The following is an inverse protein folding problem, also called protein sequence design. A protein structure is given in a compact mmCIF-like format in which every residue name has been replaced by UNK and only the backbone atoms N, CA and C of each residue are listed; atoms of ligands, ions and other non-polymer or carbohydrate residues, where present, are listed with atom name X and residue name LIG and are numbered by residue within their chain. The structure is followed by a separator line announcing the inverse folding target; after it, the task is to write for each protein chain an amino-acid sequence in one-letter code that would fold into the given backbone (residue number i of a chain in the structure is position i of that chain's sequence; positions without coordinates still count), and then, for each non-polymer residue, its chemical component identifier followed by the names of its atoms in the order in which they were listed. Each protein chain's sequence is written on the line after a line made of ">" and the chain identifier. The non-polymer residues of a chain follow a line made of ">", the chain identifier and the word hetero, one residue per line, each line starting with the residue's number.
data_IF_298523999040
#
_entry.id   IF_298523999040
#
_cell.length_a   1.000
_cell.length_b   1.000
_cell.length_c   1.000
_cell.angle_alpha   90.00
_cell.angle_beta   90.00
_cell.angle_gamma   90.00
#
_symmetry.space_group_name_H-M   'P 1'
#
loop_
_entity.id
_entity.type
_entity.pdbx_description
1 polymer ?
#
# COMPACT_ATOMS: atom_id res chain seq x y z
N UNK A 1 4.74 18.58 -18.98
CA UNK A 1 4.65 17.00 -18.42
C UNK A 1 4.53 16.91 -17.34
N UNK A 2 6.29 17.52 -16.58
CA UNK A 2 6.98 17.61 -15.12
C UNK A 2 5.60 18.24 -14.28
N UNK A 3 4.80 18.93 -14.35
CA UNK A 3 4.14 19.65 -13.75
C UNK A 3 2.88 18.76 -13.38
N UNK A 4 2.20 17.90 -15.02
CA UNK A 4 1.54 17.33 -14.92
C UNK A 4 1.17 15.97 -14.29
N UNK A 5 2.75 15.50 -13.69
CA UNK A 5 3.29 14.60 -13.07
C UNK A 5 3.32 14.52 -11.64
N UNK A 6 3.72 15.50 -11.18
CA UNK A 6 3.80 16.14 -10.11
C UNK A 6 2.31 16.19 -9.24
N UNK A 7 1.37 16.91 -9.94
CA UNK A 7 0.31 17.46 -9.79
C UNK A 7 -0.28 16.06 -9.63
N UNK A 8 -0.31 14.93 -10.37
CA UNK A 8 -1.12 13.94 -10.11
C UNK A 8 -0.47 12.61 -8.80
N UNK A 9 0.50 12.68 -8.76
CA UNK A 9 1.17 12.19 -7.32
C UNK A 9 0.79 13.33 -6.37
N UNK A 10 1.00 14.33 -6.28
CA UNK A 10 0.58 14.91 -5.08
C UNK A 10 -1.30 14.63 -4.54
N UNK A 11 -1.92 15.00 -5.47
CA UNK A 11 -3.30 14.42 -5.85
C UNK A 11 -3.56 13.56 -5.31
N UNK A 12 -2.72 12.44 -5.37
CA UNK A 12 -3.27 10.86 -5.20
C UNK A 12 -2.45 10.95 -3.54
N UNK A 13 -1.44 11.50 -3.52
CA UNK A 13 -0.87 11.51 -1.94
C UNK A 13 -1.85 12.20 -0.70
N UNK A 14 -2.53 13.62 -1.32
CA UNK A 14 -3.68 14.34 -0.33
C UNK A 14 -5.07 13.05 -0.31
N UNK A 15 -5.16 12.63 -1.33
CA UNK A 15 -6.54 11.19 -1.18
C UNK A 15 -5.89 10.35 -0.39
N UNK A 16 -4.96 9.33 -0.46
CA UNK A 16 -4.14 8.78 0.52
C UNK A 16 -4.44 9.22 2.34
N UNK A 17 -3.57 10.48 2.38
CA UNK A 17 -4.27 10.91 3.72
C UNK A 17 -5.52 11.39 4.10
N UNK A 18 -6.44 11.66 3.63
CA UNK A 18 -7.73 12.07 3.80
C UNK A 18 -8.23 10.24 3.75
N UNK A 19 -7.96 9.48 3.01
CA UNK A 19 -8.80 8.09 3.15
C UNK A 19 -8.28 7.58 4.72
N UNK A 20 -7.28 8.39 5.69
CA UNK A 20 -6.83 7.79 6.67
C UNK A 20 -7.73 8.70 8.09
N UNK A 21 -8.87 9.54 7.23
CA UNK A 21 -9.56 9.76 8.44
C UNK A 21 -10.86 9.34 8.73
N UNK A 22 -10.98 9.05 10.51
CA UNK A 22 -11.98 7.51 10.68
C UNK A 22 -13.58 8.12 10.21
N UNK A 23 -14.12 8.66 9.89
CA UNK A 23 -15.24 8.96 9.37
C UNK A 23 -16.11 8.97 7.97
N UNK A 24 -14.85 7.94 6.85
CA UNK A 24 -15.33 7.75 6.22
C UNK A 24 -16.13 6.02 5.66
N UNK A 25 -17.40 6.51 5.13
CA UNK A 25 -17.78 4.89 4.93
C UNK A 25 -16.99 4.05 4.00
N UNK A 26 -17.28 2.84 3.97
CA UNK A 26 -16.28 1.70 3.72
C UNK A 26 -16.67 1.97 1.55
N UNK A 27 -18.17 2.89 1.11
CA UNK A 27 -17.75 3.08 0.08
C UNK A 27 -16.91 4.39 -0.45
N UNK A 28 -16.66 5.41 0.17
CA UNK A 28 -15.97 6.19 0.01
C UNK A 28 -14.57 5.61 0.51
N UNK A 29 -14.02 5.08 1.26
CA UNK A 29 -12.73 4.22 0.82
C UNK A 29 -12.56 3.23 -0.29
N UNK A 30 -13.33 3.00 -1.35
CA UNK A 30 -12.73 2.31 -2.05
C UNK A 30 -12.97 2.89 -3.33
N UNK A 31 -13.93 4.37 -3.25
CA UNK A 31 -13.63 5.01 -4.06
C UNK A 31 -12.67 6.22 -4.18
N UNK A 32 -11.81 6.88 -2.90
CA UNK A 32 -10.82 6.98 -2.94
C UNK A 32 -9.50 6.39 -3.40
N UNK A 33 -9.90 5.08 -2.82
CA UNK A 33 -8.32 4.10 -3.21
C UNK A 33 -8.47 4.08 -4.88
N UNK A 34 -9.67 4.15 -5.41
CA UNK A 34 -10.13 3.83 -6.75
C UNK A 34 -9.10 4.67 -7.47
N UNK A 35 -9.66 6.20 -7.02
CA UNK A 35 -9.17 7.06 -7.52
C UNK A 35 -7.71 7.35 -7.78
N UNK A 36 -7.04 7.17 -6.24
CA UNK A 36 -5.58 7.10 -6.05
C UNK A 36 -4.83 6.08 -6.89
N UNK A 37 -5.38 5.38 -7.39
CA UNK A 37 -4.85 3.86 -8.44
C UNK A 37 -5.10 4.95 -9.52
N UNK A 38 -6.08 5.21 -9.84
CA UNK A 38 -5.92 5.72 -11.17
C UNK A 38 -5.29 7.09 -11.49
N UNK A 39 -4.90 8.02 -10.73
CA UNK A 39 -3.79 8.99 -10.29
C UNK A 39 -2.20 8.42 -11.19
N UNK A 40 -2.33 7.59 -10.21
CA UNK A 40 -1.07 6.17 -9.66
C UNK A 40 -0.47 6.08 -11.72
N UNK A 41 -1.44 5.34 -11.85
CA UNK A 41 -1.33 4.64 -13.29
C UNK A 41 -1.16 6.04 -14.61
N UNK A 42 -2.41 6.80 -14.51
CA UNK A 42 -1.86 7.76 -15.30
C UNK A 42 -0.60 8.66 -15.37
N UNK A 43 0.11 8.83 -13.94
CA UNK A 43 1.13 9.20 -13.74
C UNK A 43 2.27 8.41 -14.53
N UNK A 44 1.97 6.84 -14.77
CA UNK A 44 3.13 5.68 -14.98
C UNK A 44 3.03 5.56 -16.39
N UNK A 45 1.58 5.87 -17.20
CA UNK A 45 0.93 6.39 -18.37
C UNK A 45 2.57 7.57 -19.14
N UNK A 46 2.09 8.78 -18.18
CA UNK A 46 2.19 9.71 -18.73
C UNK A 46 4.12 9.93 -18.66
N UNK A 47 4.73 9.33 -17.79
CA UNK A 47 6.24 9.21 -17.56
C UNK A 47 6.84 8.30 -18.59
N UNK A 48 5.90 7.18 -19.00
CA UNK A 48 6.40 6.37 -19.97
C UNK A 48 5.83 7.03 -21.46
N UNK A 49 5.00 7.87 -21.86
CA UNK A 49 4.70 8.13 -22.89
C UNK A 49 6.05 9.65 -22.88
N UNK A 50 6.55 10.25 -22.12
CA UNK A 50 7.11 11.38 -22.49
C UNK A 50 8.72 10.84 -22.25
N UNK A 51 8.98 9.64 -22.16
CA UNK A 51 10.65 8.91 -22.15
C UNK A 51 10.72 9.42 -20.63
N UNK A 52 10.24 8.95 -19.30
CA UNK A 52 10.77 9.09 -18.02
C UNK A 52 10.84 10.58 -17.55
N UNK A 53 11.99 10.25 -16.58
CA UNK A 53 12.25 11.63 -16.04
C UNK A 53 13.58 12.23 -16.67
N UNK A 54 13.83 11.60 -17.76
CA UNK A 54 15.27 12.17 -18.48
C UNK A 54 15.36 13.88 -18.58
N UNK A 55 16.52 14.68 -18.20
CA UNK A 55 16.31 15.75 -18.17
C UNK A 55 15.58 16.62 -17.17
N UNK A 56 15.31 16.01 -16.39
CA UNK A 56 14.76 16.61 -15.11
C UNK A 56 15.71 17.43 -14.63
N UNK A 57 15.41 18.54 -13.79
CA UNK A 57 16.32 19.11 -12.96
C UNK A 57 15.90 18.67 -11.88
N UNK A 58 17.15 18.25 -11.13
CA UNK A 58 17.34 17.55 -9.36
C UNK A 58 16.02 17.99 -8.78
N UNK A 59 15.93 19.36 -8.54
CA UNK A 59 14.57 19.77 -7.73
C UNK A 59 13.24 19.39 -7.70
N UNK A 60 12.84 18.69 -9.55
CA UNK A 60 11.90 18.37 -10.05
C UNK A 60 11.78 16.38 -9.33
N UNK A 61 13.23 16.19 -9.61
CA UNK A 61 13.59 14.72 -9.23
C UNK A 61 13.43 14.34 -7.70
N UNK A 62 13.81 15.50 -6.67
CA UNK A 62 13.51 15.10 -5.12
C UNK A 62 12.17 15.30 -4.28
N UNK A 63 11.18 16.23 -5.32
CA UNK A 63 9.80 16.11 -5.25
C UNK A 63 9.87 15.11 -5.61
N UNK A 64 9.69 14.71 -6.35
CA UNK A 64 9.24 13.09 -7.37
C UNK A 64 9.27 12.32 -5.57
N UNK A 65 10.44 12.28 -5.60
CA UNK A 65 10.99 11.25 -4.41
C UNK A 65 10.04 11.04 -3.38
N UNK A 66 10.09 12.50 -3.38
CA UNK A 66 9.44 12.73 -1.53
C UNK A 66 7.63 12.40 -1.84
N UNK A 67 7.35 12.84 -2.87
CA UNK A 67 5.44 12.47 -3.21
C UNK A 67 5.71 11.06 -2.89
N UNK A 68 6.40 10.49 -3.79
CA UNK A 68 5.90 9.02 -4.28
C UNK A 68 6.36 8.13 -2.89
N UNK A 69 7.52 8.54 -2.40
CA UNK A 69 7.72 7.95 -0.86
C UNK A 69 6.81 8.15 0.56
N UNK A 70 6.38 9.36 0.16
CA UNK A 70 4.86 9.51 1.03
C UNK A 70 3.36 8.96 0.70
N UNK A 71 3.25 8.76 -0.97
CA UNK A 71 2.14 8.00 -1.54
C UNK A 71 2.55 6.65 -1.41
N UNK A 72 3.48 5.91 -1.32
CA UNK A 72 3.93 4.48 -0.50
C UNK A 72 3.78 4.42 0.48
N UNK A 73 4.00 5.35 1.40
CA UNK A 73 3.62 5.03 3.02
C UNK A 73 2.21 5.33 3.30
N UNK A 74 1.73 6.03 2.97
CA UNK A 74 -0.02 6.30 3.44
C UNK A 74 -1.01 5.77 2.29
N UNK A 75 -0.88 5.69 1.23
CA UNK A 75 -1.57 5.23 0.34
C UNK A 75 -2.06 3.37 0.72
N UNK A 76 -1.18 2.67 0.85
CA UNK A 76 -1.25 1.72 1.05
C UNK A 76 -1.82 0.78 2.13
N UNK A 77 -2.36 1.55 2.66
CA UNK A 77 -2.93 1.53 4.30
C UNK A 77 -4.71 1.22 3.70
N UNK A 78 -4.80 2.50 3.39
CA UNK A 78 -6.51 2.19 2.75
C UNK A 78 -6.57 1.90 1.06
N UNK A 79 -6.06 1.34 0.54
CA UNK A 79 -5.49 0.47 -0.41
C UNK A 79 -6.11 -0.60 0.00
N UNK A 80 -5.43 -1.30 0.99
CA UNK A 80 -5.10 -2.72 1.65
C UNK A 80 -6.58 -2.78 2.16
N UNK A 81 -7.52 -2.01 3.29
CA UNK A 81 -8.64 -2.14 3.55
C UNK A 81 -9.82 -2.27 2.60
N UNK A 82 -9.56 -1.50 1.28
CA UNK A 82 -10.43 -1.69 0.16
C UNK A 82 -10.25 -2.70 -0.47
N UNK A 83 -9.52 -3.37 -0.71
CA UNK A 83 -9.23 -4.72 -1.50
C UNK A 83 -9.64 -5.99 -0.81
N UNK A 84 -9.16 -5.38 0.60
CA UNK A 84 -10.30 -6.52 1.91
C UNK A 84 -11.64 -6.66 2.14
N UNK A 85 -12.35 -5.48 1.73
CA UNK A 85 -13.65 -5.17 1.97
C UNK A 85 -14.30 -5.60 0.59
N UNK A 86 -13.42 -5.56 -0.93
CA UNK A 86 -13.87 -5.92 -1.67
C UNK A 86 -14.05 -8.15 -1.99
N UNK A 87 -12.84 -8.57 -0.81
CA UNK A 87 -12.75 -9.76 -1.10
C UNK A 87 -14.18 -10.00 -0.24
N UNK A 88 -14.14 -9.32 1.42
CA UNK A 88 -15.05 -10.31 1.73
C UNK A 88 -16.73 -9.75 1.31
N UNK A 89 -16.71 -8.55 0.71
CA UNK A 89 -18.56 -8.39 0.21
C UNK A 89 -18.47 -10.18 -0.68
N UNK A 90 -17.70 -10.46 -0.98
CA UNK A 90 -17.97 -12.07 -1.60
C UNK A 90 -18.76 -13.27 -0.41
N UNK A 91 -18.05 -12.87 0.49
CA UNK A 91 -18.24 -14.07 1.86
C UNK A 91 -19.20 -13.40 2.38
N UNK A 92 -20.30 -14.09 3.26
CA UNK A 92 -20.93 -13.64 4.13
C UNK A 92 -20.45 -13.62 5.59
N UNK A 93 -19.43 -13.35 5.77
CA UNK A 93 -18.54 -13.89 7.50
C UNK A 93 -18.27 -12.61 7.79
N UNK A 94 -18.88 -11.58 8.22
CA UNK A 94 -19.12 -10.18 8.14
C UNK A 94 -18.53 -9.80 9.55
N UNK A 95 -19.05 -10.57 10.79
CA UNK A 95 -19.01 -10.06 11.78
C UNK A 95 -17.42 -10.76 12.82
N UNK A 96 -16.53 -11.46 12.66
CA UNK A 96 -15.30 -11.51 12.90
C UNK A 96 -14.21 -10.59 12.55
N UNK A 97 -14.44 -10.00 11.37
CA UNK A 97 -13.72 -8.82 11.17
C UNK A 97 -13.37 -7.46 11.60
N UNK A 98 -14.51 -7.01 12.26
CA UNK A 98 -14.17 -5.54 13.52
C UNK A 98 -13.99 -5.65 14.41
N UNK A 99 -13.49 -6.97 14.69
CA UNK A 99 -12.96 -7.33 16.11
C UNK A 99 -11.50 -7.42 16.15
N UNK A 100 -10.77 -7.91 14.91
CA UNK A 100 -9.56 -7.69 14.83
C UNK A 100 -9.26 -6.50 14.34
N UNK A 101 -9.46 -5.20 14.32
CA UNK A 101 -9.39 -3.95 13.97
C UNK A 101 -8.88 -3.37 15.02
N UNK A 102 -9.44 -3.73 16.07
CA UNK A 102 -9.19 -3.10 17.69
C UNK A 102 -8.09 -3.36 18.08
N UNK A 103 -7.41 -4.56 18.17
CA UNK A 103 -6.61 -5.52 18.32
C UNK A 103 -5.14 -5.27 17.96
N UNK A 104 -5.17 -4.34 16.62
CA UNK A 104 -4.27 -3.93 15.30
C UNK A 104 -3.43 -2.52 15.69
N UNK A 105 -3.81 -2.20 17.14
CA UNK A 105 -3.46 -0.34 17.04
C UNK A 105 -1.95 -0.08 16.55
N UNK A 106 -1.21 -0.89 16.30
CA UNK A 106 0.61 -1.33 15.67
C UNK A 106 0.55 -1.81 14.74
N UNK A 107 -0.81 -2.24 13.38
CA UNK A 107 -0.59 -3.10 12.69
C UNK A 107 0.04 -1.68 11.45
N UNK A 108 -0.94 -0.82 11.83
CA UNK A 108 -0.75 0.25 10.82
C UNK A 108 0.30 1.16 10.43
N UNK A 109 0.71 1.39 11.41
CA UNK A 109 2.16 1.58 11.76
C UNK A 109 3.08 0.82 11.13
N UNK A 110 3.12 -0.63 11.41
CA UNK A 110 3.99 -1.40 11.16
C UNK A 110 3.66 -1.61 9.39
N UNK A 111 2.79 -1.74 9.17
CA UNK A 111 2.32 -1.87 7.56
C UNK A 111 3.16 -0.44 7.11
N UNK A 112 2.94 0.98 7.20
CA UNK A 112 3.87 1.98 7.18
C UNK A 112 5.00 2.11 6.77
N UNK A 113 5.44 1.86 7.99
CA UNK A 113 7.31 1.38 8.35
C UNK A 113 7.81 0.05 7.18
N UNK A 114 6.98 -0.70 6.75
CA UNK A 114 7.18 -1.83 5.86
C UNK A 114 7.40 -1.30 4.21
N UNK A 115 5.89 -0.61 4.44
CA UNK A 115 5.97 0.02 2.57
C UNK A 115 7.29 1.26 2.34
N UNK A 116 7.80 1.34 3.64
CA UNK A 116 8.64 2.86 3.15
C UNK A 116 10.12 1.93 3.20
N UNK A 117 10.24 0.82 3.90
CA UNK A 117 11.67 -0.02 3.95
C UNK A 117 11.54 -0.77 2.24
N UNK A 118 10.57 -1.15 1.73
CA UNK A 118 9.95 -1.67 0.53
C UNK A 118 10.46 -0.42 -0.16
N UNK A 119 10.17 0.64 -0.65
CA UNK A 119 10.45 1.75 -0.70
C UNK A 119 11.79 2.23 -1.37
N UNK A 120 12.35 1.89 -0.06
CA UNK A 120 13.56 2.71 0.28
C UNK A 120 14.98 2.11 -0.26
N UNK A 121 14.28 0.27 -0.33
CA UNK A 121 15.19 -0.61 -0.87
C UNK A 121 15.50 -0.26 -2.29
N UNK A 122 13.94 -0.12 -2.91
CA UNK A 122 13.98 0.15 -4.29
C UNK A 122 14.71 1.35 -5.05
N UNK A 123 14.84 2.49 -4.31
CA UNK A 123 15.32 3.69 -4.71
C UNK A 123 16.50 4.04 -4.07
N UNK A 124 17.26 2.83 -3.33
CA UNK A 124 18.58 2.80 -3.42
C UNK A 124 19.18 1.52 -3.80
N UNK A 125 18.51 1.11 -4.88
CA UNK A 125 19.12 -0.10 -5.43
C UNK A 125 19.78 -1.31 -5.10
N UNK A 126 18.58 -1.43 -3.90
CA UNK A 126 18.98 -3.00 -3.20
C UNK A 126 17.35 -3.35 -2.87
N UNK A 127 17.08 -4.15 -4.09
CA UNK A 127 15.68 -5.14 -4.34
C UNK A 127 15.69 -6.14 -3.40
N UNK A 128 16.86 -6.56 -3.31
CA UNK A 128 16.97 -7.91 -1.78
C UNK A 128 16.28 -6.89 -0.71
N UNK A 129 16.38 -6.26 -0.43
CA UNK A 129 15.66 -5.64 0.91
C UNK A 129 14.25 -6.18 0.97
N UNK A 130 13.39 -5.66 -0.07
CA UNK A 130 12.19 -6.35 0.12
C UNK A 130 12.28 -8.15 0.57
N UNK A 131 12.57 -8.64 -0.11
CA UNK A 131 13.19 -10.14 0.60
C UNK A 131 12.72 -10.04 2.25
N UNK A 132 14.16 -9.63 2.76
CA UNK A 132 13.92 -9.40 4.09
C UNK A 132 12.86 -8.37 4.89
N UNK A 133 12.28 -7.77 4.44
CA UNK A 133 11.24 -7.25 4.59
C UNK A 133 9.85 -7.89 5.17
N UNK A 134 9.93 -8.61 3.85
CA UNK A 134 8.54 -10.12 3.86
C UNK A 134 9.23 -11.27 4.81
N UNK A 135 10.44 -12.05 4.80
CA UNK A 135 10.67 -12.59 5.75
C UNK A 135 10.51 -12.00 7.29
N UNK A 136 11.13 -10.97 7.56
CA UNK A 136 10.85 -10.49 8.88
C UNK A 136 9.06 -10.00 9.19
N UNK A 137 8.43 -10.19 8.31
CA UNK A 137 6.96 -10.10 8.32
C UNK A 137 6.43 -11.59 8.55
N UNK A 138 6.63 -12.58 7.45
CA UNK A 138 6.52 -13.35 7.50
C UNK A 138 6.72 -14.42 9.34
N UNK A 139 8.13 -14.16 9.38
CA UNK A 139 8.27 -14.94 10.93
C UNK A 139 7.71 -14.24 11.98
N UNK A 140 6.54 -13.08 11.94
CA UNK A 140 6.54 -12.18 13.16
C UNK A 140 4.66 -13.07 13.35
N UNK A 141 4.45 -13.32 12.26
CA UNK A 141 3.14 -13.95 12.09
C UNK A 141 3.21 -15.24 12.15
N UNK A 142 4.23 -15.81 12.31
CA UNK A 142 4.44 -17.98 12.89
C UNK A 142 3.89 -18.37 13.51
N UNK A 143 4.31 -17.43 14.84
CA UNK A 143 3.12 -17.93 16.37
C UNK A 143 1.84 -17.93 16.16
N UNK A 144 1.17 -16.36 15.77
CA UNK A 144 -0.01 -16.23 15.45
C UNK A 144 -0.61 -17.29 14.24
N UNK A 145 -0.20 -18.18 13.34
CA UNK A 145 -0.48 -18.77 12.56
C UNK A 145 -0.50 -20.31 12.86
N UNK A 146 -0.03 -20.60 13.95
CA UNK A 146 0.61 -21.77 14.66
C UNK A 146 -0.54 -22.01 15.90
N UNK A 147 -1.25 -20.93 16.63
CA UNK A 147 -2.05 -20.79 17.53
C UNK A 147 -2.86 -22.01 18.08
N UNK A 148 -3.10 -22.67 18.92
CA UNK A 148 -4.37 -23.45 19.18
C UNK A 148 -5.43 -22.68 19.19
N UNK A 149 -5.26 -21.78 20.24
CA UNK A 149 -6.08 -20.99 20.67
C UNK A 149 -6.75 -19.84 19.40
N UNK A 150 -7.03 -20.76 18.44
CA UNK A 150 -8.04 -19.56 17.58
C UNK A 150 -10.02 -20.00 17.68
N UNK A 151 -10.41 -19.18 17.80
CA UNK A 151 -11.63 -19.31 18.05
C UNK A 151 -12.30 -20.23 16.79
N UNK A 152 -13.20 -21.25 17.33
CA UNK A 152 -13.55 -22.80 16.54
C UNK A 152 -14.38 -21.52 15.47
N UNK A 153 -14.77 -20.44 15.08
CA UNK A 153 -15.15 -19.73 14.19
C UNK A 153 -14.28 -19.18 13.21
N UNK A 154 -13.07 -19.07 13.27
CA UNK A 154 -12.11 -18.98 12.64
C UNK A 154 -11.16 -20.07 12.01
N UNK A 155 -11.35 -20.86 10.62
CA UNK A 155 -10.19 -21.60 9.91
C UNK A 155 -8.61 -20.66 9.98
N UNK A 156 -7.79 -21.43 10.11
CA UNK A 156 -6.80 -20.75 9.90
C UNK A 156 -6.07 -20.53 8.81
N UNK A 157 -6.92 -20.99 7.63
CA UNK A 157 -6.51 -20.82 6.25
C UNK A 157 -7.19 -19.52 5.60
N UNK A 158 -8.22 -19.54 6.29
CA UNK A 158 -8.68 -17.97 6.28
C UNK A 158 -7.91 -17.10 6.90
N UNK A 159 -7.83 -16.71 8.10
CA UNK A 159 -6.30 -16.05 8.42
C UNK A 159 -5.39 -15.60 7.40
N UNK A 160 -4.82 -17.23 7.00
CA UNK A 160 -3.35 -17.11 6.54
C UNK A 160 -4.13 -16.16 5.04
N UNK A 161 -5.10 -16.55 4.05
CA UNK A 161 -5.07 -15.85 3.17
C UNK A 161 -5.38 -14.74 3.43
N UNK A 162 -5.72 -13.77 3.95
CA UNK A 162 -6.52 -12.59 4.39
C UNK A 162 -4.97 -11.48 4.65
N UNK A 163 -4.14 -12.86 5.30
CA UNK A 163 -2.56 -12.18 5.58
C UNK A 163 -1.67 -11.91 4.03
N UNK A 164 -1.98 -13.05 2.99
CA UNK A 164 -1.41 -13.26 2.02
C UNK A 164 -1.71 -12.04 0.88
N UNK A 165 -3.15 -11.60 0.81
CA UNK A 165 -3.60 -11.10 0.08
C UNK A 165 -3.22 -9.36 0.81
N UNK A 166 -3.40 -9.09 1.99
CA UNK A 166 -3.25 -7.87 2.32
C UNK A 166 -1.34 -7.72 2.07
N UNK A 167 -0.56 -8.40 2.14
CA UNK A 167 0.47 -8.42 2.30
C UNK A 167 1.34 -7.92 0.35
N UNK A 168 0.65 -8.98 -0.27
CA UNK A 168 0.64 -8.42 -1.42
C UNK A 168 0.28 -7.17 -2.28
N UNK A 169 -0.62 -7.36 -1.40
CA UNK A 169 -1.57 -5.58 -1.82
C UNK A 169 -0.51 -4.49 -1.79
N UNK A 170 -0.25 -4.73 -0.03
CA UNK A 170 1.24 -3.38 0.33
C UNK A 170 2.27 -3.27 -0.31
N UNK A 171 2.72 -4.49 -0.94
CA UNK A 171 4.00 -4.70 -1.29
C UNK A 171 3.78 -4.22 -2.72
N UNK A 172 2.72 -4.49 -3.63
CA UNK A 172 2.23 -4.25 -4.93
C UNK A 172 2.68 -2.89 -5.00
N UNK A 173 1.36 -1.85 -4.49
CA UNK A 173 1.61 -0.87 -3.91
C UNK A 173 3.11 0.04 -3.87
N UNK A 174 3.16 -0.21 -2.97
CA UNK A 174 5.03 0.13 -2.64
C UNK A 174 6.02 -0.22 -3.93
N UNK A 175 5.65 -0.96 -4.37
CA UNK A 175 6.63 -1.18 -5.41
C UNK A 175 6.54 -0.37 -6.59
N UNK A 176 4.58 0.02 -7.28
CA UNK A 176 4.43 0.84 -8.07
C UNK A 176 4.96 2.15 -8.03
N UNK A 177 4.87 2.32 -6.26
CA UNK A 177 5.24 4.22 -6.10
C UNK A 177 6.48 4.53 -6.79
N UNK A 178 7.57 3.21 -6.21
CA UNK A 178 8.77 3.24 -6.44
C UNK A 178 8.95 3.10 -8.16
N UNK A 179 8.47 2.88 -8.69
CA UNK A 179 8.26 2.12 -9.90
C UNK A 179 8.09 3.25 -10.63
N UNK A 180 7.81 4.59 -10.44
CA UNK A 180 7.53 5.98 -11.08
C UNK A 180 9.44 6.64 -11.13
N UNK A 181 9.91 6.37 -10.58
CA UNK A 181 11.43 6.57 -10.06
C UNK A 181 11.99 6.03 -10.89
N UNK A 182 12.11 4.68 -11.40
CA UNK A 182 13.03 3.67 -12.32
C UNK A 182 12.51 3.94 -13.78
N UNK A 183 11.54 5.21 -14.14
CA UNK A 183 11.16 5.18 -15.71
C UNK A 183 12.51 6.24 -16.54
N UNK A 184 13.68 5.88 -15.73
CA UNK A 184 14.83 6.87 -16.06
C UNK A 184 15.09 5.72 -18.02
#
# INVERSE_FOLDING_TARGET
>A
MTAAVLVLTGVALVLAVVAWVPKSGATLEIVLSGVMLACLTATGILLLAGHGVQGWREAWWNILLMVSGGLAVAGGGPLTTSVLALVDRGNTRSQSTQQAGEVLRGGALIGALERGAIYGSIVAGWPEGIAIVLAIKGLARYPELRSPDQPASVTPTAVAERFIIGTFTSVLWAVTCAGLLLSR
#
